data_IF_531856457457
#
_entry.id   IF_531856457457
#
_cell.length_a   1.000
_cell.length_b   1.000
_cell.length_c   1.000
_cell.angle_alpha   90.00
_cell.angle_beta   90.00
_cell.angle_gamma   90.00
#
_symmetry.space_group_name_H-M   'P 1'
#
loop_
_entity.id
_entity.type
_entity.pdbx_description
1 polymer ?
#
# COMPACT_ATOMS: atom_id res chain seq x y z
N UNK A 1 5.39 10.20 -23.35
CA UNK A 1 4.79 9.07 -22.38
C UNK A 1 3.04 9.02 -22.73
N UNK A 2 2.62 7.91 -23.67
CA UNK A 2 0.91 7.80 -23.99
C UNK A 2 0.06 7.87 -22.25
N UNK A 3 -0.89 7.87 -22.36
CA UNK A 3 -1.71 7.46 -21.21
C UNK A 3 -1.77 6.10 -21.01
N UNK A 4 -1.63 5.25 -21.78
CA UNK A 4 -1.43 3.30 -21.35
C UNK A 4 -0.07 3.50 -21.07
N UNK A 5 1.23 3.87 -22.01
CA UNK A 5 2.42 3.99 -21.36
C UNK A 5 2.35 4.12 -19.88
N UNK A 6 2.20 5.50 -19.69
CA UNK A 6 2.01 6.07 -17.87
C UNK A 6 1.55 4.75 -16.97
N UNK A 7 0.07 4.11 -17.57
CA UNK A 7 -0.16 2.52 -16.84
C UNK A 7 0.52 1.66 -16.54
N UNK A 8 1.00 1.24 -18.03
CA UNK A 8 1.78 -0.31 -17.59
C UNK A 8 2.45 0.03 -16.66
N UNK A 9 4.12 1.54 -16.89
CA UNK A 9 4.52 1.61 -16.01
C UNK A 9 4.37 1.42 -14.74
N UNK A 10 3.40 2.90 -14.57
CA UNK A 10 2.74 2.66 -12.70
C UNK A 10 2.36 1.01 -12.22
N UNK A 11 2.03 0.41 -12.96
CA UNK A 11 1.11 -1.02 -12.72
C UNK A 11 2.02 -1.64 -12.12
N UNK A 12 3.43 -1.75 -13.08
CA UNK A 12 4.63 -2.75 -12.27
C UNK A 12 5.55 -2.21 -11.41
N UNK A 13 5.45 -1.03 -11.34
CA UNK A 13 5.99 -0.51 -9.86
C UNK A 13 5.41 -0.77 -8.95
N UNK A 14 3.69 -0.53 -9.13
CA UNK A 14 3.15 -1.23 -7.55
C UNK A 14 3.40 -2.40 -7.27
N UNK A 15 2.90 -3.19 -8.67
CA UNK A 15 3.43 -4.84 -8.42
C UNK A 15 4.65 -5.15 -7.76
N UNK A 16 5.68 -4.52 -8.12
CA UNK A 16 7.42 -4.60 -7.80
C UNK A 16 6.75 -4.52 -5.86
N UNK A 17 6.61 -3.41 -5.94
CA UNK A 17 6.84 -3.10 -4.06
C UNK A 17 5.38 -4.28 -3.31
N UNK A 18 4.29 -4.52 -3.88
CA UNK A 18 3.50 -5.27 -3.64
C UNK A 18 4.10 -6.52 -3.55
N UNK A 19 4.35 -7.39 -4.62
CA UNK A 19 5.95 -8.43 -4.18
C UNK A 19 6.52 -8.44 -3.55
N UNK A 20 7.39 -8.14 -3.25
CA UNK A 20 8.17 -7.45 -2.07
C UNK A 20 7.90 -7.19 -0.61
N UNK A 21 6.30 -6.60 -0.42
CA UNK A 21 5.99 -6.92 0.77
C UNK A 21 5.22 -8.44 1.07
N UNK A 22 4.39 -8.67 -0.39
CA UNK A 22 4.21 -10.22 0.42
C UNK A 22 5.16 -11.18 0.67
N UNK A 23 6.22 -11.10 -0.15
CA UNK A 23 7.14 -12.16 0.28
C UNK A 23 7.27 -12.29 1.62
N UNK A 24 7.85 -11.04 2.05
CA UNK A 24 8.19 -10.74 3.85
C UNK A 24 7.10 -11.06 4.94
N UNK A 25 5.47 -10.32 4.35
CA UNK A 25 4.53 -10.83 4.62
C UNK A 25 3.57 -12.19 4.86
N UNK A 26 4.29 -13.28 3.54
CA UNK A 26 4.51 -14.81 4.05
C UNK A 26 5.42 -15.55 4.42
N UNK A 27 6.29 -14.62 5.17
CA UNK A 27 7.37 -15.31 6.26
C UNK A 27 6.64 -15.73 7.01
N UNK A 28 7.39 -16.52 8.36
CA UNK A 28 7.27 -16.22 9.58
C UNK A 28 7.66 -14.96 10.11
N UNK A 29 6.52 -13.93 10.59
CA UNK A 29 7.16 -12.74 10.77
C UNK A 29 7.99 -12.68 11.46
N UNK A 30 8.91 -11.94 10.81
CA UNK A 30 10.44 -12.21 11.30
C UNK A 30 10.52 -11.88 12.79
N UNK A 31 11.64 -11.78 13.38
CA UNK A 31 12.50 -11.60 14.81
C UNK A 31 11.94 -9.88 15.04
N UNK A 32 11.62 -9.12 16.37
CA UNK A 32 11.95 -7.77 16.35
C UNK A 32 11.38 -6.67 14.82
N UNK A 33 10.06 -7.28 14.54
CA UNK A 33 9.19 -6.00 14.14
C UNK A 33 9.57 -5.66 12.75
N UNK A 34 10.67 -6.43 11.78
CA UNK A 34 11.14 -5.71 10.68
C UNK A 34 10.02 -6.08 9.71
N UNK A 35 8.52 -6.27 9.98
CA UNK A 35 7.35 -6.29 9.37
C UNK A 35 6.96 -5.15 9.27
N UNK A 36 6.77 -4.54 10.38
CA UNK A 36 6.35 -2.93 9.99
C UNK A 36 6.37 -2.24 9.09
N UNK A 37 7.53 -1.80 8.58
CA UNK A 37 7.92 -1.00 7.34
C UNK A 37 7.15 -1.93 6.10
N UNK A 38 7.51 -3.00 5.83
CA UNK A 38 6.51 -3.64 4.83
C UNK A 38 5.27 -3.66 5.06
N UNK A 39 4.24 -3.51 6.06
CA UNK A 39 2.82 -3.04 6.46
C UNK A 39 3.04 -1.50 5.14
N UNK A 40 4.07 -0.80 5.97
CA UNK A 40 3.98 0.48 5.54
C UNK A 40 4.13 0.51 3.99
N UNK A 41 4.86 -0.23 3.65
CA UNK A 41 5.23 -0.44 2.19
C UNK A 41 4.11 -1.10 1.14
N UNK A 42 3.16 -2.30 1.37
CA UNK A 42 2.12 -2.21 0.96
C UNK A 42 0.76 -1.78 0.97
N UNK A 43 0.53 -0.83 2.57
CA UNK A 43 -0.26 -0.14 2.34
C UNK A 43 -0.40 1.73 1.54
N UNK A 44 0.76 1.45 1.33
CA UNK A 44 0.94 2.59 -0.14
C UNK A 44 1.29 2.03 -1.66
N UNK A 45 1.79 1.07 -1.69
CA UNK A 45 1.05 0.06 -2.90
C UNK A 45 -0.06 0.50 -3.29
N UNK A 46 -0.97 -0.42 -1.92
CA UNK A 46 -2.31 -0.60 -2.75
C UNK A 46 -3.21 0.84 -2.46
N UNK A 47 -2.71 1.72 -1.84
CA UNK A 47 -3.40 3.00 -2.09
C UNK A 47 -2.75 3.78 -3.98
N UNK A 48 -1.68 3.85 -4.19
CA UNK A 48 -1.29 3.41 -5.79
C UNK A 48 -2.24 2.90 -6.00
N UNK A 49 -2.44 1.74 -5.94
CA UNK A 49 -3.46 1.14 -6.96
C UNK A 49 -4.79 1.53 -7.00
N UNK A 50 -5.44 2.20 -5.79
CA UNK A 50 -6.56 2.78 -5.96
C UNK A 50 -6.91 4.22 -6.68
N UNK A 51 -5.54 4.89 -6.48
CA UNK A 51 -5.35 5.87 -7.28
C UNK A 51 -4.92 6.09 -8.61
N UNK A 52 -4.84 4.63 -8.78
CA UNK A 52 -4.56 4.20 -10.62
C UNK A 52 -6.02 3.62 -11.12
N UNK A 53 -6.79 3.74 -10.59
CA UNK A 53 -8.14 3.25 -10.88
C UNK A 53 -8.86 4.36 -11.48
N UNK A 54 -8.76 5.41 -11.04
CA UNK A 54 -9.57 6.69 -12.35
C UNK A 54 -9.10 6.25 -14.11
N UNK A 55 -7.89 6.91 -13.88
CA UNK A 55 -6.53 7.18 -14.91
C UNK A 55 -7.17 6.04 -15.93
N UNK A 56 -7.30 4.37 -15.48
CA UNK A 56 -7.30 3.17 -16.24
C UNK A 56 -8.93 2.54 -16.47
N UNK A 57 -9.48 3.26 -16.10
CA UNK A 57 -10.94 3.22 -15.81
C UNK A 57 -11.54 2.69 -17.29
N UNK A 58 -11.43 3.65 -18.38
CA UNK A 58 -11.46 3.27 -19.69
C UNK A 58 -11.23 2.28 -20.00
N UNK A 59 -10.20 1.13 -19.79
CA UNK A 59 -9.82 0.26 -20.14
C UNK A 59 -10.98 -1.39 -19.72
N UNK A 60 -11.88 -0.83 -18.62
CA UNK A 60 -12.56 -1.80 -18.32
C UNK A 60 -13.86 -2.01 -19.70
N UNK A 61 -14.53 -1.10 -20.31
CA UNK A 61 -15.17 -1.79 -21.50
C UNK A 61 -14.55 -2.94 -22.75
N UNK A 62 -13.02 -2.45 -22.51
CA UNK A 62 -12.34 -4.19 -23.46
C UNK A 62 -11.79 -4.99 -23.01
N UNK A 63 -11.89 -4.65 -21.46
CA UNK A 63 -11.44 -6.15 -20.12
C UNK A 63 -12.22 -6.07 -19.05
N UNK A 64 -13.55 -6.78 -19.13
CA UNK A 64 -14.71 -6.69 -17.68
C UNK A 64 -13.94 -7.11 -16.89
N UNK A 65 -13.39 -8.49 -16.90
CA UNK A 65 -12.84 -8.76 -16.14
C UNK A 65 -12.05 -7.84 -15.00
N UNK A 66 -11.07 -7.00 -15.39
CA UNK A 66 -10.53 -6.36 -14.48
C UNK A 66 -11.38 -5.69 -13.66
N UNK A 67 -12.72 -5.04 -14.26
CA UNK A 67 -13.37 -3.98 -13.43
C UNK A 67 -14.10 -4.56 -12.14
N UNK A 68 -14.23 -6.37 -12.85
CA UNK A 68 -14.96 -6.94 -11.08
C UNK A 68 -13.63 -7.38 -10.57
N UNK A 69 -12.89 -7.28 -10.58
CA UNK A 69 -11.29 -7.69 -9.70
C UNK A 69 -11.16 -6.69 -8.83
N UNK A 70 -11.30 -5.32 -9.61
CA UNK A 70 -10.74 -4.48 -8.98
C UNK A 70 -12.42 -3.86 -7.80
N UNK A 71 -13.46 -3.68 -8.29
CA UNK A 71 -14.67 -3.75 -7.22
C UNK A 71 -14.33 -4.91 -6.44
N UNK A 72 -14.13 -6.19 -6.44
CA UNK A 72 -14.07 -7.11 -5.74
C UNK A 72 -13.47 -6.45 -4.40
N UNK A 73 -12.56 -6.11 -4.62
CA UNK A 73 -11.44 -5.63 -3.39
C UNK A 73 -11.23 -3.67 -3.49
N UNK A 74 -12.63 -3.29 -3.54
CA UNK A 74 -12.85 -2.18 -3.80
C UNK A 74 -13.12 -1.28 -1.95
N UNK A 75 -13.62 -1.98 -1.08
CA UNK A 75 -13.47 -1.94 0.76
C UNK A 75 -12.36 -2.17 1.21
N UNK A 76 -11.44 -2.82 0.67
CA UNK A 76 -10.25 -3.09 0.77
C UNK A 76 -9.12 -1.91 0.51
N UNK A 77 -9.12 -1.99 -0.44
CA UNK A 77 -8.61 -0.28 -0.84
C UNK A 77 -8.94 0.82 -0.75
N UNK A 78 -10.12 1.05 0.39
CA UNK A 78 -10.53 2.34 0.90
C UNK A 78 -9.64 2.06 2.87
N UNK A 79 -9.93 0.96 3.11
CA UNK A 79 -9.55 0.92 4.07
C UNK A 79 -7.52 0.78 4.07
N UNK A 80 -7.06 0.18 3.06
CA UNK A 80 -5.71 0.50 3.29
C UNK A 80 -5.03 1.72 2.77
N UNK A 81 -5.71 2.58 1.83
CA UNK A 81 -6.05 4.25 1.86
C UNK A 81 -5.81 4.95 3.12
N UNK A 82 -7.42 4.55 3.68
CA UNK A 82 -7.19 5.32 5.19
C UNK A 82 -6.22 4.88 6.08
N UNK A 83 -5.63 3.59 6.40
CA UNK A 83 -4.43 3.60 7.37
C UNK A 83 -3.26 4.20 6.77
N UNK A 84 -2.78 4.34 5.58
CA UNK A 84 -1.87 4.71 4.85
C UNK A 84 -2.05 6.19 5.30
N UNK A 85 -2.97 6.98 5.10
CA UNK A 85 -3.13 8.60 5.30
C UNK A 85 -3.01 8.82 7.13
N UNK A 86 -3.46 7.82 7.86
CA UNK A 86 -3.45 8.17 9.25
C UNK A 86 -2.37 7.13 10.11
N UNK A 87 -1.73 6.52 9.58
CA UNK A 87 -0.39 5.86 10.03
C UNK A 87 0.91 5.45 9.39
N UNK A 88 0.56 5.29 8.03
CA UNK A 88 1.62 4.95 7.04
C UNK A 88 2.42 6.15 6.52
N UNK A 89 1.39 7.33 6.34
CA UNK A 89 2.38 8.63 5.25
C UNK A 89 2.90 9.59 6.03
N UNK A 90 2.90 10.32 7.27
CA UNK A 90 3.44 11.11 8.23
C UNK A 90 2.93 10.75 9.04
N UNK A 91 3.78 10.95 11.11
CA UNK A 91 3.39 10.95 12.38
C UNK A 91 2.09 11.51 12.11
N UNK A 92 0.79 11.36 13.05
CA UNK A 92 -0.21 11.97 13.28
C UNK A 92 -0.41 12.16 14.52
N UNK A 93 -0.51 13.45 14.81
CA UNK A 93 -0.72 13.48 16.28
C UNK A 93 -2.06 13.14 16.55
N UNK A 94 -2.63 13.44 16.48
CA UNK A 94 -4.64 13.15 16.45
C UNK A 94 -3.94 11.50 17.47
N UNK A 95 -3.82 10.71 16.04
CA UNK A 95 -3.37 9.37 16.03
C UNK A 95 -2.67 9.06 16.98
N UNK A 96 -1.53 9.52 17.05
CA UNK A 96 -0.32 8.96 18.59
C UNK A 96 -1.25 9.77 20.01
N UNK A 97 -1.92 10.61 19.52
CA UNK A 97 -2.41 11.04 21.10
C UNK A 97 -3.47 10.07 21.29
N UNK A 98 -4.93 9.44 20.34
CA UNK A 98 -4.89 8.18 20.88
C UNK A 98 -4.45 7.05 21.59
N UNK A 99 -3.21 6.88 20.69
CA UNK A 99 -2.83 5.71 21.26
C UNK A 99 -2.28 6.12 22.74
N UNK A 100 -1.70 6.98 22.77
CA UNK A 100 -1.27 7.36 24.20
C UNK A 100 -2.10 7.03 25.31
N UNK A 101 -3.73 7.74 24.94
CA UNK A 101 -5.21 7.61 25.81
C UNK A 101 -5.32 6.11 26.11
N UNK A 102 -5.51 5.39 25.24
CA UNK A 102 -5.96 4.19 24.77
C UNK A 102 -5.06 2.88 25.61
N UNK A 103 -3.97 2.90 25.14
CA UNK A 103 -2.68 2.47 25.51
C UNK A 103 -1.73 2.54 27.45
N UNK A 104 -3.13 2.19 28.61
CA UNK A 104 -2.29 2.81 29.58
C UNK A 104 -0.66 2.49 29.83
N UNK A 105 -0.21 0.89 29.59
CA UNK A 105 0.79 0.79 29.91
C UNK A 105 2.12 1.20 28.97
N UNK A 106 1.32 2.32 28.23
CA UNK A 106 2.93 3.50 27.53
C UNK A 106 2.99 4.68 29.08
N UNK A 107 2.17 4.74 29.46
CA UNK A 107 2.70 5.57 31.06
C UNK A 107 3.34 4.85 31.54
N UNK A 108 3.71 3.93 31.94
CA UNK A 108 4.39 2.62 32.74
C UNK A 108 5.68 2.23 32.31
N UNK A 109 5.80 2.27 31.02
CA UNK A 109 7.35 2.26 30.20
C UNK A 109 8.51 3.00 30.29
N UNK A 110 9.29 1.88 30.92
CA UNK A 110 10.98 2.88 31.05
C UNK A 110 11.09 3.51 29.67
N UNK A 111 12.18 4.09 29.76
CA UNK A 111 12.95 4.63 28.66
C UNK A 111 13.11 3.24 27.49
N UNK A 112 12.45 3.44 26.60
CA UNK A 112 12.26 2.56 25.14
C UNK A 112 13.02 3.23 24.12
N UNK A 113 14.59 2.78 23.88
CA UNK A 113 15.52 2.94 22.96
C UNK A 113 15.54 1.30 22.36
N UNK A 114 14.91 0.47 22.94
CA UNK A 114 15.70 -0.59 21.70
C UNK A 114 14.67 -0.96 20.66
N UNK A 115 15.11 -1.46 19.90
CA UNK A 115 14.43 -1.90 18.50
C UNK A 115 12.81 -2.25 18.49
N UNK A 116 12.88 -3.49 19.32
CA UNK A 116 11.86 -4.04 19.67
C UNK A 116 10.73 -3.60 20.50
N UNK A 117 11.16 -2.74 21.38
CA UNK A 117 9.98 -1.27 22.21
C UNK A 117 9.61 -0.21 21.20
N UNK A 118 10.42 -0.35 20.38
CA UNK A 118 10.14 0.86 19.40
C UNK A 118 8.72 0.41 18.12
N UNK A 119 9.42 -0.77 17.79
CA UNK A 119 8.42 -1.62 17.34
C UNK A 119 6.83 -1.92 17.51
N UNK A 120 6.82 -2.30 18.95
CA UNK A 120 5.88 -1.84 19.97
C UNK A 120 4.86 -1.24 20.00
N UNK A 121 5.57 -0.02 19.90
CA UNK A 121 4.85 1.30 19.84
C UNK A 121 4.43 1.79 18.82
N UNK A 122 5.05 0.90 17.09
CA UNK A 122 4.37 0.86 15.76
C UNK A 122 3.15 0.28 15.47
N UNK A 123 3.21 -0.93 16.48
CA UNK A 123 1.79 -1.71 16.94
C UNK A 123 0.73 -1.52 17.12
N UNK A 124 1.02 -0.43 18.63
CA UNK A 124 -0.13 0.31 18.86
C UNK A 124 -0.54 1.24 18.30
N UNK A 125 -0.04 1.98 17.13
CA UNK A 125 -0.35 3.08 16.74
C UNK A 125 -1.25 2.83 15.64
N UNK A 126 -0.57 1.54 14.81
CA UNK A 126 -1.40 0.80 13.46
C UNK A 126 -2.38 0.29 14.11
N UNK A 127 -2.49 -0.82 15.67
CA UNK A 127 -4.04 -0.87 15.84
C UNK A 127 -4.80 0.02 16.63
N UNK A 128 -4.30 0.90 16.84
CA UNK A 128 -5.45 2.36 16.91
C UNK A 128 -6.11 2.72 15.81
N UNK A 129 -5.06 2.61 14.48
CA UNK A 129 -5.13 3.09 13.00
C UNK A 129 -6.50 1.94 12.82
N UNK A 130 -6.31 0.90 13.12
CA UNK A 130 -7.45 0.27 12.78
C UNK A 130 -8.69 0.17 12.90
N UNK A 131 -8.54 0.60 14.84
CA UNK A 131 -9.96 1.13 15.46
C UNK A 131 -10.40 1.97 15.52
N UNK A 132 -10.17 2.68 14.77
CA UNK A 132 -10.18 4.23 14.33
C UNK A 132 -11.04 4.33 12.97
N UNK A 133 -11.11 3.26 12.37
CA UNK A 133 -11.65 3.05 11.29
C UNK A 133 -13.04 2.74 11.59
N UNK A 134 -14.03 3.62 11.74
CA UNK A 134 -15.32 4.01 12.23
C UNK A 134 -15.98 4.13 11.32
N UNK A 135 -17.45 4.13 10.60
CA UNK A 135 -18.37 4.57 10.18
C UNK A 135 -19.08 5.58 11.25
N UNK A 136 -19.53 6.62 10.72
CA UNK A 136 -20.55 7.84 11.09
C UNK A 136 -21.27 7.77 12.34
N UNK A 137 -21.57 6.31 12.68
CA UNK A 137 -22.47 6.39 13.64
C UNK A 137 -22.01 5.02 14.67
N UNK A 138 -20.07 4.88 14.73
CA UNK A 138 -19.44 4.24 15.36
C UNK A 138 -19.21 2.89 15.10
N UNK A 139 -20.34 2.36 14.00
CA UNK A 139 -19.69 1.02 14.02
C UNK A 139 -18.19 0.75 13.12
N UNK A 140 -17.72 -0.22 13.54
CA UNK A 140 -16.44 -0.46 12.57
C UNK A 140 -16.81 -0.99 11.06
N UNK A 141 -15.49 -0.11 10.69
CA UNK A 141 -15.74 -0.06 8.97
C UNK A 141 -15.16 -0.87 8.34
N UNK A 142 -14.40 -1.82 8.91
CA UNK A 142 -13.84 -3.17 8.09
C UNK A 142 -14.00 -5.02 9.56
N UNK A 143 -13.21 -4.45 10.07
CA UNK A 143 -13.44 -5.64 11.32
C UNK A 143 -15.11 -5.72 11.85
N UNK A 144 -15.48 -6.81 12.03
CA UNK A 144 -16.82 -6.37 13.11
C UNK A 144 -17.19 -6.07 14.95
N UNK A 145 -15.24 -6.07 15.02
CA UNK A 145 -14.77 -5.87 16.75
C UNK A 145 -13.72 -4.58 16.60
N UNK A 146 -13.39 -4.12 17.95
CA UNK A 146 -11.90 -3.52 18.35
C UNK A 146 -11.02 -5.16 18.07
N UNK A 147 -9.77 -4.63 17.43
CA UNK A 147 -8.76 -5.17 16.66
C UNK A 147 -7.51 -5.08 18.42
N UNK A 148 -7.15 -6.13 18.61
CA UNK A 148 -5.81 -6.29 19.52
C UNK A 148 -4.87 -7.00 18.56
N UNK A 149 -3.88 -6.32 18.58
CA UNK A 149 -2.54 -7.43 17.63
C UNK A 149 -1.89 -7.86 18.21
N UNK A 150 -1.70 -7.58 20.18
CA UNK A 150 -1.30 -8.36 21.02
C UNK A 150 -2.28 -9.71 21.23
N UNK A 151 -3.38 -10.10 20.93
CA UNK A 151 -4.31 -11.35 20.67
C UNK A 151 -3.86 -11.39 19.29
N UNK A 152 -3.20 -13.07 19.32
CA UNK A 152 -2.90 -13.97 18.41
C UNK A 152 -4.18 -14.04 17.30
N UNK A 153 -5.23 -14.01 17.74
CA UNK A 153 -6.95 -14.46 16.50
C UNK A 153 -6.75 -12.94 16.05
N UNK A 154 -6.79 -12.02 16.45
CA UNK A 154 -6.85 -10.80 15.84
C UNK A 154 -6.09 -10.24 14.97
N UNK A 155 -4.19 -10.44 14.92
CA UNK A 155 -2.96 -10.41 14.58
C UNK A 155 -3.14 -11.69 13.04
N UNK A 156 -3.85 -12.36 13.52
CA UNK A 156 -4.11 -13.44 11.91
C UNK A 156 -5.30 -13.04 11.22
N UNK A 157 -6.24 -12.56 11.76
CA UNK A 157 -7.28 -11.57 11.01
C UNK A 157 -6.42 -10.64 10.38
N UNK A 158 -5.87 -9.38 10.50
CA UNK A 158 -5.36 -8.24 9.95
C UNK A 158 -4.19 -8.61 8.65
N UNK A 159 -3.76 -9.82 9.53
CA UNK A 159 -2.33 -10.32 8.59
C UNK A 159 -3.09 -10.72 7.19
N UNK A 160 -4.27 -12.00 7.56
CA UNK A 160 -5.09 -12.60 6.35
C UNK A 160 -5.39 -11.87 5.37
N UNK A 161 -6.14 -10.74 6.24
CA UNK A 161 -6.88 -9.56 5.35
C UNK A 161 -5.34 -8.68 4.28
N UNK A 162 -4.45 -8.58 5.16
CA UNK A 162 -3.52 -7.63 4.49
C UNK A 162 -2.84 -8.38 3.34
N UNK A 163 -2.89 -9.91 3.06
CA UNK A 163 -2.26 -10.60 2.34
C UNK A 163 -2.94 -11.32 1.18
N UNK A 164 -4.45 -11.12 1.49
CA UNK A 164 -5.40 -11.34 0.40
C UNK A 164 -5.45 -10.64 -0.35
N UNK A 165 -5.60 -9.09 0.51
CA UNK A 165 -5.62 -7.95 -0.78
C UNK A 165 -4.41 -7.56 -1.51
N UNK A 166 -3.31 -7.97 -0.94
CA UNK A 166 -2.10 -7.62 -1.51
C UNK A 166 -1.84 -8.52 -2.69
N UNK A 167 -2.33 -9.81 -2.54
CA UNK A 167 -2.44 -10.90 -3.80
C UNK A 167 -3.47 -10.50 -4.72
N UNK A 168 -4.48 -9.99 -4.29
CA UNK A 168 -5.63 -9.83 -5.50
C UNK A 168 -5.25 -8.78 -6.50
N UNK A 169 -4.54 -7.58 -5.23
CA UNK A 169 -3.76 -6.23 -6.52
C UNK A 169 -2.43 -6.84 -7.12
N UNK A 170 -1.67 -7.39 -6.84
CA UNK A 170 -1.06 -8.38 -7.87
C UNK A 170 -1.28 -8.98 -9.21
N UNK A 171 -2.53 -10.01 -8.57
CA UNK A 171 -2.97 -9.85 -9.80
C UNK A 171 -3.57 -9.03 -10.77
N UNK A 172 -4.38 -8.24 -10.30
CA UNK A 172 -5.10 -6.75 -11.08
C UNK A 172 -3.32 -6.09 -11.57
N UNK A 173 -2.23 -5.80 -11.18
CA UNK A 173 -1.45 -5.29 -12.00
C UNK A 173 -0.79 -6.17 -13.14
N UNK A 174 -0.81 -7.66 -13.00
CA UNK A 174 -0.38 -8.66 -13.90
C UNK A 174 -1.35 -8.74 -15.12
N UNK A 175 -2.43 -8.51 -14.80
CA UNK A 175 -4.18 -8.16 -16.09
C UNK A 175 -3.35 -6.50 -16.33
N UNK A 176 -3.37 -5.95 -15.51
CA UNK A 176 -3.00 -4.23 -16.09
C UNK A 176 -1.69 -4.60 -17.11
N UNK A 177 -0.61 -5.32 -16.92
CA UNK A 177 0.39 -5.57 -17.54
C UNK A 177 0.28 -6.24 -18.90
N UNK A 178 -0.11 -6.97 -19.08
CA UNK A 178 -1.11 -7.75 -20.05
C UNK A 178 -1.79 -7.05 -21.24
N UNK A 179 -2.75 -6.11 -20.74
CA UNK A 179 -3.37 -5.65 -21.30
C UNK A 179 -2.51 -3.85 -22.08
N UNK A 180 -2.01 -3.74 -21.11
CA UNK A 180 -1.30 -2.51 -21.79
C UNK A 180 0.49 -2.42 -22.55
N UNK A 181 0.90 -3.65 -22.66
CA UNK A 181 2.11 -4.46 -22.85
C UNK A 181 2.24 -3.77 -24.05
N UNK A 182 1.04 -4.18 -24.77
CA UNK A 182 1.29 -4.21 -26.18
C UNK A 182 1.19 -3.04 -26.77
N UNK A 183 0.99 -2.15 -26.03
CA UNK A 183 1.20 -0.82 -26.44
C UNK A 183 2.32 0.37 -25.71
N UNK A 184 3.31 -0.60 -25.08
CA UNK A 184 4.25 0.23 -25.03
C UNK A 184 5.08 0.33 -26.19
N UNK A 185 6.03 1.39 -26.39
CA UNK A 185 6.48 1.56 -27.65
C UNK A 185 8.03 0.76 -27.13
N UNK A 186 8.47 0.21 -28.17
CA UNK A 186 10.10 -0.43 -27.69
C UNK A 186 10.81 0.67 -28.82
N UNK A 187 12.04 0.53 -27.93
CA UNK A 187 13.13 1.46 -28.93
C UNK A 187 13.48 0.98 -29.94
N UNK A 188 13.21 -0.45 -30.11
CA UNK A 188 12.81 -1.11 -31.57
C UNK A 188 14.52 -2.14 -31.43
N UNK A 189 15.00 -3.26 -32.30
CA UNK A 189 15.77 -4.05 -32.12
C UNK A 189 17.36 -3.67 -32.18
N UNK A 190 16.73 -2.68 -33.41
CA UNK A 190 18.70 -2.18 -33.59
C UNK A 190 18.42 -0.75 -33.22
N UNK A 191 18.06 -0.32 -31.83
CA UNK A 191 18.04 0.78 -31.39
C UNK A 191 19.74 1.06 -30.77
N UNK A 192 20.22 2.54 -31.16
CA UNK A 192 21.33 2.49 -30.51
C UNK A 192 21.26 3.14 -28.98
N UNK A 193 21.34 2.49 -28.11
CA UNK A 193 21.35 2.63 -26.94
C UNK A 193 22.31 3.67 -26.32
N UNK A 194 23.14 4.25 -26.89
CA UNK A 194 24.07 5.10 -27.13
C UNK A 194 23.77 6.30 -27.11
N UNK A 195 22.88 6.39 -28.50
CA UNK A 195 22.39 7.58 -29.17
C UNK A 195 20.64 7.81 -28.11
N UNK A 196 20.08 6.86 -27.62
CA UNK A 196 19.02 6.76 -26.52
C UNK A 196 19.45 7.88 -25.16
N UNK A 197 20.49 7.11 -24.75
CA UNK A 197 20.82 7.66 -23.47
C UNK A 197 21.49 9.36 -23.57
N UNK A 198 22.56 9.70 -24.28
CA UNK A 198 22.92 10.89 -24.71
C UNK A 198 21.29 11.45 -24.82
N UNK A 199 20.83 11.42 -25.74
CA UNK A 199 19.38 12.02 -25.79
C UNK A 199 18.62 12.02 -24.40
N UNK A 200 18.44 11.31 -23.49
CA UNK A 200 18.23 11.09 -21.99
C UNK A 200 18.71 11.88 -21.25
N UNK A 201 19.86 12.30 -21.59
CA UNK A 201 21.15 12.93 -21.15
C UNK A 201 20.52 14.72 -21.00
N UNK A 202 19.81 15.27 -22.08
CA UNK A 202 19.32 16.46 -22.34
C UNK A 202 17.90 16.78 -21.64
N UNK A 203 17.92 15.32 -20.68
CA UNK A 203 16.46 15.84 -20.45
C UNK A 203 16.47 17.30 -18.93
N UNK A 204 16.01 18.09 -19.61
CA UNK A 204 15.76 18.79 -17.80
C UNK A 204 15.03 18.87 -16.95
N UNK A 205 15.96 18.22 -15.88
CA UNK A 205 14.95 18.36 -14.76
C UNK A 205 14.85 19.44 -13.93
N UNK A 206 13.55 19.69 -13.27
CA UNK A 206 12.89 20.50 -12.53
C UNK A 206 12.05 20.31 -11.72
N UNK A 207 12.54 20.97 -10.07
CA UNK A 207 11.36 20.77 -8.80
C UNK A 207 9.84 20.48 -9.47
N UNK A 208 9.48 19.41 -9.23
CA UNK A 208 8.30 18.72 -9.45
C UNK A 208 7.14 19.43 -8.15
N UNK A 209 6.58 20.33 -8.71
CA UNK A 209 5.46 21.00 -8.17
C UNK A 209 4.37 19.86 -7.59
N UNK A 210 3.99 19.92 -5.96
CA UNK A 210 2.44 18.40 -5.72
C UNK A 210 0.98 19.87 -7.06
N UNK A 211 0.65 18.94 -7.56
CA UNK A 211 -0.75 19.04 -8.00
C UNK A 211 -1.52 19.74 -6.82
N UNK A 212 -2.39 20.38 -7.14
CA UNK A 212 -3.45 20.88 -5.91
C UNK A 212 -4.44 20.39 -5.57
#
# INVERSE_FOLDING_TARGET
MTPIERIYFTSRIIHGDLSSADGELSGQLGPAGTWVPFIKTALMALRNLADLEGPMRFLYRHAPELADQMKAIDADLQFAKYLRNVFGGHLNETLIAKTYEWRPELRMLPDIRELNGTVMLNVFVLETAINTYVAQDGQHGMFSSETDLVYPPDMERFCTWLSTTVRAAIRICDMLGEITHVSVTPLGERADMFEAYKAAGLTAFARIRKGR
#
